data_IF_747915750614
#
_entry.id   IF_747915750614
#
_cell.length_a   1.000
_cell.length_b   1.000
_cell.length_c   1.000
_cell.angle_alpha   90.00
_cell.angle_beta   90.00
_cell.angle_gamma   90.00
#
_symmetry.space_group_name_H-M   'P 1'
#
loop_
_entity.id
_entity.type
_entity.pdbx_description
1 polymer ?
#
# COMPACT_ATOMS: atom_id res chain seq x y z
N UNK A 1 31.53 -71.80 8.86
CA UNK A 1 30.26 -71.28 9.42
C UNK A 1 30.34 -69.59 9.40
N UNK A 2 29.93 -68.61 9.05
CA UNK A 2 29.81 -67.18 9.41
C UNK A 2 29.05 -66.78 9.96
N UNK A 3 29.48 -66.22 11.43
CA UNK A 3 28.61 -64.97 12.00
C UNK A 3 28.30 -64.10 11.65
N UNK A 4 26.39 -63.82 11.41
CA UNK A 4 26.38 -63.03 11.27
C UNK A 4 25.83 -61.99 12.33
N UNK A 5 26.66 -60.81 12.20
CA UNK A 5 26.44 -60.21 13.73
C UNK A 5 25.30 -59.19 13.34
N UNK A 6 24.27 -58.55 13.08
CA UNK A 6 23.03 -57.84 12.29
C UNK A 6 22.83 -56.30 13.36
N UNK A 7 23.88 -55.06 13.31
CA UNK A 7 23.86 -54.11 13.91
C UNK A 7 22.50 -53.39 13.45
N UNK A 8 22.19 -52.85 14.87
CA UNK A 8 20.56 -52.08 14.75
C UNK A 8 21.15 -50.59 15.07
N UNK A 9 21.23 -50.15 13.59
CA UNK A 9 21.18 -48.01 14.24
C UNK A 9 20.36 -47.85 14.17
N UNK A 10 19.66 -47.35 15.67
CA UNK A 10 18.38 -46.51 16.06
C UNK A 10 19.00 -45.31 15.56
N UNK A 11 17.66 -44.40 14.65
CA UNK A 11 17.90 -43.20 13.57
C UNK A 11 16.84 -42.26 14.73
N UNK A 12 17.21 -41.73 15.80
CA UNK A 12 16.82 -40.50 16.39
C UNK A 12 16.51 -39.01 15.31
N UNK A 13 15.22 -39.18 14.78
CA UNK A 13 14.66 -38.14 13.91
C UNK A 13 14.42 -37.37 15.09
N UNK A 14 14.95 -36.00 14.99
CA UNK A 14 14.60 -34.62 15.69
C UNK A 14 13.30 -34.43 14.48
N UNK A 15 12.04 -34.26 15.14
CA UNK A 15 11.06 -33.52 14.61
C UNK A 15 11.16 -32.76 15.20
N UNK A 16 11.57 -31.59 14.21
CA UNK A 16 11.26 -30.21 14.11
C UNK A 16 9.83 -30.03 14.45
N UNK A 17 8.87 -30.02 15.37
CA UNK A 17 7.51 -29.23 15.36
C UNK A 17 7.61 -27.81 15.28
N UNK A 18 7.61 -27.59 13.97
CA UNK A 18 6.99 -26.12 13.63
C UNK A 18 5.88 -26.54 13.74
N UNK A 19 5.42 -25.30 14.77
CA UNK A 19 3.82 -25.21 15.25
C UNK A 19 3.39 -24.19 14.63
N UNK A 20 2.96 -24.51 13.17
CA UNK A 20 2.15 -23.79 12.48
C UNK A 20 0.65 -23.12 13.57
N UNK A 21 1.22 -22.57 14.62
CA UNK A 21 -0.01 -21.99 15.74
C UNK A 21 -0.33 -20.70 15.16
N UNK A 22 -1.92 -20.91 14.55
CA UNK A 22 -2.64 -19.23 13.91
C UNK A 22 -2.12 -18.33 14.75
N UNK A 23 -1.25 -17.35 14.67
CA UNK A 23 -1.00 -16.56 15.53
C UNK A 23 -2.76 -15.82 15.91
N UNK A 24 -2.87 -15.87 17.24
CA UNK A 24 -3.97 -15.05 17.54
C UNK A 24 -4.07 -13.40 17.88
N UNK A 25 -4.80 -13.38 16.89
CA UNK A 25 -4.86 -11.69 17.10
C UNK A 25 -5.38 -11.28 18.13
N UNK A 26 -5.02 -10.48 19.15
CA UNK A 26 -5.52 -9.71 20.20
C UNK A 26 -6.83 -8.93 19.53
N UNK A 27 -7.94 -8.87 20.57
CA UNK A 27 -9.24 -7.89 20.15
C UNK A 27 -8.49 -6.42 20.55
N UNK A 28 -8.39 -6.14 21.58
CA UNK A 28 -7.85 -4.92 22.60
C UNK A 28 -6.15 -4.46 23.11
N UNK A 29 -6.34 -3.63 23.29
CA UNK A 29 -4.66 -3.06 24.23
C UNK A 29 -4.57 -4.05 25.15
N UNK A 30 -5.45 -4.13 26.05
CA UNK A 30 -4.58 -5.01 27.33
C UNK A 30 -4.88 -6.73 26.61
N UNK A 31 -5.08 -7.06 26.24
CA UNK A 31 -4.71 -8.72 25.41
C UNK A 31 -3.47 -8.78 24.57
N UNK A 32 -3.36 -7.35 23.64
CA UNK A 32 -2.39 -7.41 23.24
C UNK A 32 -1.19 -7.29 23.93
N UNK A 33 -1.29 -6.62 24.65
CA UNK A 33 -0.01 -6.62 26.42
C UNK A 33 0.25 -7.38 26.75
N UNK A 34 -0.80 -8.55 27.33
CA UNK A 34 -0.30 -9.70 27.90
C UNK A 34 -0.08 -10.66 27.09
N UNK A 35 -0.28 -10.61 25.61
CA UNK A 35 0.45 -11.16 24.48
C UNK A 35 2.17 -10.93 24.34
N UNK A 36 2.28 -10.02 24.44
CA UNK A 36 3.42 -9.07 24.38
C UNK A 36 4.55 -9.75 25.22
N UNK A 37 3.95 -9.04 26.74
CA UNK A 37 4.87 -9.59 27.72
C UNK A 37 5.04 -11.39 28.14
N UNK A 38 4.53 -12.25 27.34
CA UNK A 38 5.04 -13.06 27.36
C UNK A 38 5.84 -13.44 26.06
N UNK A 39 5.72 -13.33 24.87
CA UNK A 39 5.90 -13.47 23.57
C UNK A 39 7.50 -12.47 23.21
N UNK A 40 7.44 -11.14 23.75
CA UNK A 40 8.87 -10.23 23.57
C UNK A 40 9.95 -10.91 24.59
N UNK A 41 11.30 -10.72 23.91
CA UNK A 41 12.74 -11.41 24.83
C UNK A 41 12.89 -10.20 25.72
N UNK A 42 13.47 -10.55 26.72
CA UNK A 42 13.60 -9.78 28.03
C UNK A 42 14.53 -8.34 27.53
N UNK A 43 15.45 -9.04 26.54
CA UNK A 43 16.64 -7.81 25.99
C UNK A 43 15.82 -6.87 25.46
N UNK A 44 14.74 -7.51 24.60
CA UNK A 44 14.10 -6.43 23.76
C UNK A 44 13.13 -5.32 24.61
N UNK A 45 12.49 -6.37 25.63
CA UNK A 45 12.03 -5.72 26.85
C UNK A 45 12.27 -4.59 27.41
N UNK A 46 14.05 -4.55 27.77
CA UNK A 46 14.82 -3.82 28.40
C UNK A 46 15.01 -2.58 27.47
N UNK A 47 15.36 -2.63 26.26
CA UNK A 47 15.53 -1.46 25.29
C UNK A 47 13.69 -0.70 24.76
N UNK A 48 12.81 -1.48 24.83
CA UNK A 48 11.47 -0.94 24.72
C UNK A 48 11.52 0.27 26.05
N UNK A 49 11.75 -0.21 27.13
CA UNK A 49 11.79 0.70 28.48
C UNK A 49 12.72 1.81 28.29
N UNK A 50 13.80 1.92 27.64
CA UNK A 50 14.57 3.18 27.60
C UNK A 50 15.05 3.94 26.08
N UNK A 51 13.89 3.57 25.25
CA UNK A 51 13.70 4.12 23.78
C UNK A 51 12.63 4.90 23.92
N UNK A 52 12.85 6.04 23.37
CA UNK A 52 12.01 7.58 23.36
C UNK A 52 10.84 7.19 22.52
N UNK A 53 9.32 7.53 22.81
CA UNK A 53 8.52 7.06 22.41
C UNK A 53 8.26 7.22 20.46
N UNK A 54 9.07 8.10 20.08
CA UNK A 54 8.90 8.14 18.72
C UNK A 54 9.79 7.51 18.01
N UNK A 55 10.85 6.67 18.68
CA UNK A 55 11.56 5.43 18.29
C UNK A 55 11.57 4.50 18.38
N UNK A 56 10.52 3.99 19.22
CA UNK A 56 9.93 2.42 19.37
C UNK A 56 9.94 1.80 18.14
N UNK A 57 9.34 2.64 17.33
CA UNK A 57 9.05 1.89 15.84
C UNK A 57 9.98 1.51 15.26
N UNK A 58 11.43 1.88 15.51
CA UNK A 58 12.23 1.03 14.47
C UNK A 58 13.21 0.12 15.78
N UNK A 59 12.38 -0.85 16.74
CA UNK A 59 12.41 -1.95 17.25
C UNK A 59 11.38 -3.44 16.55
N UNK A 60 10.36 -2.40 15.62
CA UNK A 60 9.72 -3.38 15.11
C UNK A 60 9.97 -3.96 13.66
N UNK A 61 9.84 -4.94 13.23
CA UNK A 61 9.38 -4.98 11.44
C UNK A 61 8.55 -4.48 10.70
N UNK A 62 8.53 -3.86 9.73
CA UNK A 62 9.62 -3.56 8.74
C UNK A 62 10.18 -2.32 9.04
N UNK A 63 10.35 -1.79 10.23
CA UNK A 63 10.73 -0.31 10.53
C UNK A 63 12.42 -0.36 10.93
N UNK A 64 12.86 -0.91 10.80
CA UNK A 64 14.41 -1.28 11.03
C UNK A 64 14.55 -2.41 12.29
N UNK A 65 13.37 -2.84 12.96
CA UNK A 65 14.02 -4.30 13.53
C UNK A 65 13.65 -5.75 13.42
N UNK A 66 13.72 -6.47 14.23
CA UNK A 66 13.32 -8.28 13.69
C UNK A 66 11.98 -8.65 14.14
N UNK A 67 11.84 -8.03 15.36
CA UNK A 67 10.49 -7.89 15.96
C UNK A 67 8.95 -7.84 15.04
N UNK A 68 8.56 -9.16 15.12
CA UNK A 68 7.31 -9.36 13.88
C UNK A 68 5.88 -9.54 14.70
N UNK A 69 5.67 -9.68 15.90
CA UNK A 69 4.50 -10.11 16.39
C UNK A 69 3.40 -9.00 15.96
N UNK A 70 3.43 -7.81 16.18
CA UNK A 70 2.99 -6.83 16.04
C UNK A 70 2.28 -6.46 14.46
N UNK A 71 3.17 -6.84 13.94
CA UNK A 71 3.35 -6.50 12.72
C UNK A 71 2.73 -7.51 11.54
N UNK A 72 3.02 -8.62 12.59
CA UNK A 72 1.82 -9.98 12.12
C UNK A 72 0.13 -9.52 12.38
N UNK A 73 0.35 -9.34 13.10
CA UNK A 73 -1.39 -9.24 13.77
C UNK A 73 -2.25 -7.82 13.07
N UNK A 74 -1.36 -7.22 12.59
CA UNK A 74 -2.13 -5.91 11.59
C UNK A 74 -1.82 -6.26 9.96
N UNK A 75 -0.74 -6.65 9.48
CA UNK A 75 -0.75 -7.18 8.03
C UNK A 75 -2.08 -7.89 7.87
N UNK A 76 -2.50 -9.02 9.18
CA UNK A 76 -3.46 -9.65 8.41
C UNK A 76 -4.69 -8.75 7.94
N UNK A 77 -5.53 -8.68 7.15
CA UNK A 77 -6.47 -8.62 6.23
C UNK A 77 -7.43 -8.13 7.14
N UNK A 78 -8.80 -7.99 6.64
CA UNK A 78 -10.08 -7.52 7.70
C UNK A 78 -10.48 -8.87 8.54
N UNK A 79 -9.77 -9.77 8.50
CA UNK A 79 -10.11 -10.60 10.27
C UNK A 79 -9.37 -9.94 11.18
N UNK A 80 -8.20 -9.29 10.91
CA UNK A 80 -7.70 -8.99 12.17
C UNK A 80 -7.88 -8.05 13.28
N UNK A 81 -8.46 -8.41 14.71
CA UNK A 81 -9.76 -8.04 15.80
C UNK A 81 -8.98 -6.52 16.08
N UNK A 82 -7.67 -6.48 16.79
CA UNK A 82 -6.50 -5.65 17.26
C UNK A 82 -6.58 -4.10 16.16
N UNK A 83 -6.30 -4.65 14.88
CA UNK A 83 -6.45 -4.22 13.55
C UNK A 83 -7.98 -3.07 13.45
N UNK A 84 -8.95 -3.75 13.37
CA UNK A 84 -10.08 -3.23 13.99
C UNK A 84 -10.75 -2.31 15.04
N UNK A 85 -10.07 -2.88 15.75
CA UNK A 85 -10.42 -2.45 17.31
C UNK A 85 -9.40 -0.50 16.98
N UNK A 86 -8.30 -0.60 16.93
CA UNK A 86 -7.64 0.56 16.79
C UNK A 86 -7.87 1.39 15.54
N UNK A 87 -8.76 1.31 14.69
CA UNK A 87 -9.37 1.88 13.21
C UNK A 87 -10.44 2.77 13.89
N UNK A 88 -11.57 1.79 14.68
CA UNK A 88 -12.25 2.38 15.46
C UNK A 88 -12.63 3.42 16.34
N UNK A 89 -10.99 3.60 17.10
CA UNK A 89 -10.15 4.44 17.59
C UNK A 89 -9.92 5.53 16.78
N UNK A 90 -9.91 5.05 15.65
CA UNK A 90 -9.06 6.62 14.53
C UNK A 90 -7.50 6.56 14.36
N UNK A 91 -7.00 4.93 14.31
CA UNK A 91 -6.11 4.94 13.90
C UNK A 91 -5.99 3.89 13.06
N UNK A 92 -5.82 3.68 11.72
CA UNK A 92 -6.04 3.26 10.83
C UNK A 92 -4.58 3.06 10.10
N UNK A 93 -3.28 4.19 10.00
CA UNK A 93 -2.77 3.33 9.51
C UNK A 93 -1.15 2.38 10.37
N UNK A 94 -1.02 1.52 9.50
CA UNK A 94 -0.16 0.35 10.09
C UNK A 94 1.10 0.81 10.89
N UNK A 95 1.27 2.13 10.63
CA UNK A 95 2.79 2.12 11.27
C UNK A 95 1.97 2.76 12.94
N UNK A 96 1.20 3.54 12.62
CA UNK A 96 0.71 4.37 14.19
C UNK A 96 -0.19 2.91 14.84
N UNK A 97 -0.13 2.37 14.45
CA UNK A 97 -1.11 1.23 14.80
C UNK A 97 0.00 0.60 15.65
N UNK A 98 1.42 0.16 15.38
CA UNK A 98 2.41 -0.90 15.89
C UNK A 98 2.58 0.23 16.61
N UNK A 99 2.95 1.91 16.49
CA UNK A 99 3.42 2.54 17.57
C UNK A 99 2.77 2.55 18.50
N UNK A 100 1.29 3.22 18.53
CA UNK A 100 0.55 3.11 19.88
C UNK A 100 0.31 1.89 20.76
N UNK A 101 0.78 0.30 20.08
CA UNK A 101 0.57 -0.64 21.01
C UNK A 101 2.10 -0.74 21.50
N UNK A 102 3.52 -0.37 20.94
CA UNK A 102 4.45 -0.30 21.33
C UNK A 102 4.98 0.43 22.67
N UNK A 103 3.87 1.58 22.60
CA UNK A 103 3.56 2.76 23.62
C UNK A 103 3.49 2.09 24.52
N UNK A 104 1.99 1.82 24.67
CA UNK A 104 1.27 1.21 25.31
C UNK A 104 1.78 0.06 26.50
N UNK A 105 2.76 -0.87 25.76
CA UNK A 105 3.31 -1.89 26.03
C UNK A 105 4.85 -1.45 26.65
N UNK A 106 5.43 -0.31 26.20
CA UNK A 106 6.38 0.15 27.42
C UNK A 106 5.56 1.24 28.91
N UNK A 107 4.37 1.37 28.54
CA UNK A 107 3.83 2.26 29.96
C UNK A 107 3.46 0.91 30.66
N UNK A 108 3.23 -0.16 30.47
CA UNK A 108 2.66 -1.62 30.68
C UNK A 108 4.27 -2.08 31.57
N UNK A 109 5.88 -2.09 30.90
CA UNK A 109 6.82 -2.62 31.65
C UNK A 109 7.34 -1.74 32.18
N UNK A 110 6.77 -0.16 32.83
CA UNK A 110 7.67 0.70 33.14
C UNK A 110 6.90 1.01 34.69
N UNK A 111 5.29 -0.62 34.40
CA UNK A 111 4.38 -0.22 35.57
C UNK A 111 3.53 0.77 35.74
N UNK A 112 4.07 2.12 34.65
CA UNK A 112 2.90 3.46 34.25
C UNK A 112 1.45 2.38 33.92
N UNK A 113 -0.02 3.19 35.20
CA UNK A 113 -0.78 3.11 34.05
C UNK A 113 -0.70 4.36 33.09
N UNK A 114 -1.93 3.65 31.52
CA UNK A 114 -2.16 4.42 30.89
C UNK A 114 -3.24 5.01 30.05
N UNK A 115 -3.85 5.83 29.98
CA UNK A 115 -5.06 6.51 29.25
C UNK A 115 -4.72 6.33 27.63
N UNK A 116 -5.15 5.08 27.14
CA UNK A 116 -5.06 4.53 25.56
C UNK A 116 -5.70 5.63 24.70
N UNK A 117 -6.34 6.95 25.30
CA UNK A 117 -6.83 7.98 24.41
C UNK A 117 -5.90 9.17 24.06
N UNK A 118 -5.12 9.05 25.18
CA UNK A 118 -3.73 9.66 25.11
C UNK A 118 -2.68 9.44 24.47
N UNK A 119 -2.44 8.06 24.37
CA UNK A 119 -1.46 7.75 23.40
C UNK A 119 -2.27 7.71 21.82
N UNK A 120 -3.09 8.06 21.44
CA UNK A 120 -4.35 8.14 20.09
C UNK A 120 -4.14 9.46 19.72
N UNK A 121 -3.58 10.38 20.65
CA UNK A 121 -4.92 11.54 19.97
C UNK A 121 -3.40 12.32 19.30
N UNK A 122 -1.95 11.99 19.50
CA UNK A 122 -0.85 12.28 18.28
C UNK A 122 -0.93 11.96 16.98
N UNK A 123 -1.11 10.31 16.65
CA UNK A 123 -1.49 9.54 15.71
C UNK A 123 -3.20 10.18 14.80
N UNK A 124 -3.67 10.27 16.02
CA UNK A 124 -5.37 10.51 15.43
C UNK A 124 -5.13 12.43 14.68
N UNK A 125 -3.99 12.91 15.05
CA UNK A 125 -4.15 14.17 14.45
C UNK A 125 -3.04 14.13 13.19
N UNK A 126 -2.31 14.06 13.30
CA UNK A 126 -1.38 13.15 12.23
C UNK A 126 -2.15 12.70 10.84
N UNK A 127 -3.18 11.81 10.90
CA UNK A 127 -3.80 10.74 9.99
C UNK A 127 -5.02 12.25 9.37
N UNK A 128 -5.93 12.89 10.50
CA UNK A 128 -6.54 14.07 10.37
C UNK A 128 -5.71 14.60 9.20
N UNK A 129 -4.67 15.18 9.80
CA UNK A 129 -3.89 16.47 8.69
C UNK A 129 -3.54 15.39 7.51
N UNK A 130 -3.36 14.10 7.20
CA UNK A 130 -3.16 13.42 5.84
C UNK A 130 -4.16 13.04 4.92
N UNK A 131 -5.64 12.81 5.97
CA UNK A 131 -6.67 12.98 5.31
C UNK A 131 -6.98 14.14 4.98
N UNK A 132 -7.36 15.24 5.33
CA UNK A 132 -7.36 16.81 4.72
C UNK A 132 -6.09 17.19 3.49
N UNK A 133 -4.90 16.65 3.44
CA UNK A 133 -4.04 17.18 2.50
C UNK A 133 -4.49 16.01 1.23
N UNK A 134 -4.94 14.67 1.62
CA UNK A 134 -5.53 13.81 0.87
C UNK A 134 -6.90 14.50 -0.28
N UNK A 135 -7.71 14.88 0.67
CA UNK A 135 -8.70 15.77 0.39
C UNK A 135 -8.57 16.44 -1.33
N UNK A 136 -7.57 17.39 -0.33
CA UNK A 136 -7.38 18.68 -1.22
C UNK A 136 -7.28 18.54 -2.68
N UNK A 137 -6.20 17.34 -2.85
CA UNK A 137 -5.17 16.58 -3.69
C UNK A 137 -6.35 16.42 -5.01
N UNK A 138 -7.42 16.50 -4.57
CA UNK A 138 -8.95 16.04 -5.37
C UNK A 138 -9.53 16.95 -6.41
N UNK A 139 -9.33 18.26 -5.36
CA UNK A 139 -10.05 19.98 -5.64
C UNK A 139 -8.88 20.85 -6.32
N UNK A 140 -7.79 20.73 -6.24
CA UNK A 140 -6.62 21.11 -6.57
C UNK A 140 -6.39 21.32 -8.09
N UNK A 141 -5.94 22.35 -8.61
CA UNK A 141 -5.60 21.80 -10.16
C UNK A 141 -4.48 21.92 -10.63
N UNK A 142 -3.55 22.29 -9.66
CA UNK A 142 -2.25 21.95 -9.84
C UNK A 142 -1.25 21.09 -8.29
N UNK A 143 -0.48 20.52 -8.45
CA UNK A 143 0.13 19.84 -7.31
C UNK A 143 1.34 19.76 -7.98
N UNK A 144 2.45 20.54 -6.81
CA UNK A 144 3.79 20.35 -6.85
C UNK A 144 4.27 21.69 -8.42
N UNK A 145 3.59 22.64 -8.60
CA UNK A 145 3.41 23.28 -9.78
C UNK A 145 3.67 22.56 -11.08
N UNK A 146 2.86 21.30 -11.32
CA UNK A 146 2.24 20.74 -12.24
C UNK A 146 0.49 21.09 -12.42
N UNK A 147 -0.27 21.57 -13.16
CA UNK A 147 -1.72 21.30 -13.84
C UNK A 147 -1.55 19.67 -13.56
N UNK A 148 -2.77 19.73 -12.96
CA UNK A 148 -3.56 18.31 -12.91
C UNK A 148 -5.17 18.55 -14.08
N UNK A 149 -5.07 17.37 -15.38
CA UNK A 149 -6.07 17.78 -15.82
C UNK A 149 -7.51 17.03 -15.03
N UNK A 150 -8.82 17.47 -15.30
CA UNK A 150 -10.02 17.07 -14.63
C UNK A 150 -10.19 16.17 -15.53
N UNK A 151 -10.73 15.80 -16.47
CA UNK A 151 -11.18 14.67 -17.31
C UNK A 151 -9.93 14.48 -18.59
N UNK A 152 -10.68 13.58 -19.72
CA UNK A 152 -9.50 12.69 -20.51
C UNK A 152 -9.57 13.98 -21.52
N UNK A 153 -10.40 15.23 -22.12
CA UNK A 153 -10.50 15.82 -23.12
C UNK A 153 -9.53 16.71 -22.49
N UNK A 154 -9.53 17.48 -21.49
CA UNK A 154 -8.46 18.23 -20.50
C UNK A 154 -6.97 17.69 -20.56
N UNK A 155 -7.17 16.61 -20.57
CA UNK A 155 -5.67 15.81 -20.69
C UNK A 155 -5.54 16.19 -22.64
N UNK A 156 -5.87 16.07 -23.26
CA UNK A 156 -5.68 16.06 -24.50
C UNK A 156 -4.65 17.88 -24.98
N UNK A 157 -5.71 18.66 -24.29
CA UNK A 157 -5.22 20.11 -24.22
C UNK A 157 -3.91 20.46 -23.82
N UNK A 158 -3.79 19.64 -22.67
CA UNK A 158 -2.08 19.74 -21.75
C UNK A 158 -1.55 19.32 -22.72
N UNK A 159 -1.72 18.00 -23.37
CA UNK A 159 -0.56 17.22 -24.44
C UNK A 159 -0.48 17.78 -25.02
N UNK A 160 -1.09 18.38 -25.66
CA UNK A 160 -1.27 19.35 -27.43
C UNK A 160 -0.46 20.70 -26.70
N UNK A 161 -0.53 21.50 -25.78
CA UNK A 161 0.88 22.53 -25.06
C UNK A 161 1.92 22.18 -24.10
N UNK A 162 2.11 20.34 -24.47
CA UNK A 162 3.33 20.30 -24.13
C UNK A 162 4.10 19.43 -24.84
N UNK A 163 3.71 19.53 -26.43
CA UNK A 163 4.08 18.53 -27.61
C UNK A 163 4.11 19.48 -28.63
N UNK A 164 5.72 19.46 -29.27
CA UNK A 164 5.39 20.58 -30.53
C UNK A 164 4.87 19.73 -31.83
N UNK A 165 4.99 20.11 -33.35
CA UNK A 165 4.46 19.78 -33.87
C UNK A 165 5.26 18.61 -34.51
N UNK A 166 6.62 18.17 -34.63
CA UNK A 166 7.38 17.54 -34.85
C UNK A 166 7.03 16.21 -34.32
N UNK A 167 6.69 16.25 -33.21
CA UNK A 167 6.10 14.88 -32.17
C UNK A 167 5.01 14.56 -32.31
N UNK A 168 4.28 15.30 -33.00
CA UNK A 168 2.58 15.33 -32.76
C UNK A 168 2.61 14.04 -34.41
N UNK A 169 3.58 15.17 -34.82
CA UNK A 169 3.51 14.17 -36.53
C UNK A 169 4.44 12.33 -36.55
N UNK A 170 4.94 12.49 -35.47
CA UNK A 170 6.09 11.21 -34.85
C UNK A 170 4.94 10.11 -34.67
N UNK A 171 4.22 10.88 -33.89
CA UNK A 171 2.57 10.02 -33.06
C UNK A 171 2.18 9.30 -34.25
N UNK A 172 1.66 10.68 -35.33
CA UNK A 172 0.77 10.37 -36.34
C UNK A 172 1.15 9.47 -37.04
N UNK A 173 2.74 8.89 -37.23
CA UNK A 173 3.23 8.32 -38.11
C UNK A 173 3.34 6.60 -37.10
N UNK A 174 3.17 6.50 -36.16
CA UNK A 174 2.86 5.12 -35.45
C UNK A 174 1.63 4.68 -35.65
N UNK A 175 1.34 3.40 -35.88
CA UNK A 175 0.26 2.90 -35.16
C UNK A 175 -0.14 2.94 -34.00
N UNK A 176 -1.52 2.72 -33.19
CA UNK A 176 -2.18 2.98 -31.93
C UNK A 176 -1.06 2.33 -30.93
N UNK A 177 -0.95 0.66 -31.43
CA UNK A 177 -0.34 -0.29 -30.62
C UNK A 177 1.01 0.23 -30.47
N UNK A 178 1.90 0.32 -31.68
CA UNK A 178 3.51 0.71 -31.48
C UNK A 178 3.34 1.90 -30.86
N UNK A 179 2.88 2.94 -30.76
CA UNK A 179 2.48 4.75 -30.18
C UNK A 179 2.55 3.89 -28.58
N UNK A 180 1.37 3.44 -28.30
CA UNK A 180 1.41 2.62 -26.70
C UNK A 180 2.06 2.14 -26.07
N UNK A 181 2.50 1.06 -26.74
CA UNK A 181 3.43 0.52 -26.27
C UNK A 181 5.13 1.20 -25.93
N UNK A 182 5.30 2.01 -27.01
CA UNK A 182 6.64 2.80 -27.16
C UNK A 182 6.78 3.67 -25.92
N UNK A 183 5.46 4.41 -25.60
CA UNK A 183 4.97 5.52 -24.96
C UNK A 183 4.93 5.07 -23.45
N UNK A 184 4.36 3.43 -23.21
CA UNK A 184 4.23 3.38 -21.90
C UNK A 184 5.46 3.58 -21.09
N UNK A 185 6.56 3.84 -20.88
CA UNK A 185 7.39 3.72 -20.07
C UNK A 185 8.66 5.74 -20.28
N UNK A 186 8.23 5.95 -21.42
CA UNK A 186 8.37 6.97 -21.44
C UNK A 186 7.50 8.05 -20.89
N UNK A 187 6.33 8.39 -22.24
CA UNK A 187 4.81 9.44 -21.81
C UNK A 187 4.42 9.00 -20.60
N UNK A 188 3.89 7.79 -20.46
CA UNK A 188 3.14 7.34 -19.75
C UNK A 188 3.74 7.19 -18.25
N UNK A 189 5.27 6.75 -17.99
CA UNK A 189 5.75 7.11 -16.58
C UNK A 189 5.53 8.39 -16.39
N UNK A 190 5.66 9.70 -17.24
CA UNK A 190 5.59 10.96 -16.97
C UNK A 190 4.27 11.35 -16.76
N UNK A 191 3.24 11.03 -16.85
CA UNK A 191 1.66 10.73 -16.61
C UNK A 191 1.75 10.39 -15.76
N UNK A 192 1.75 9.73 -15.24
CA UNK A 192 1.78 8.88 -13.83
C UNK A 192 2.50 9.34 -12.81
N UNK A 193 3.60 9.84 -13.48
CA UNK A 193 4.43 10.98 -11.82
C UNK A 193 4.13 12.07 -11.63
N UNK A 194 3.72 12.63 -13.06
CA UNK A 194 3.31 14.43 -12.95
C UNK A 194 1.91 14.30 -12.54
N UNK A 195 0.44 13.54 -13.01
CA UNK A 195 -0.55 14.12 -12.79
C UNK A 195 -1.00 13.22 -11.69
N UNK A 196 0.10 12.35 -10.85
CA UNK A 196 0.28 12.33 -9.42
C UNK A 196 -0.60 10.64 -8.89
N UNK A 197 -0.73 10.14 -10.85
CA UNK A 197 -1.81 8.63 -10.53
C UNK A 197 -1.84 7.81 -9.21
N UNK A 198 -0.73 7.68 -9.26
CA UNK A 198 -0.19 6.54 -7.91
C UNK A 198 -0.81 7.40 -6.75
N UNK A 199 -1.04 8.43 -6.45
CA UNK A 199 -1.05 9.58 -4.74
C UNK A 199 -2.63 9.98 -4.95
N UNK A 200 -3.18 10.00 -6.03
CA UNK A 200 -3.96 10.16 -5.93
C UNK A 200 -4.21 12.02 -6.64
N UNK A 201 -5.23 12.33 -7.27
CA UNK A 201 -5.06 13.45 -8.01
C UNK A 201 -6.49 13.75 -8.77
N UNK A 202 -7.18 15.17 -8.83
CA UNK A 202 -8.77 15.40 -9.22
C UNK A 202 -9.17 14.44 -10.63
N UNK A 203 -7.77 13.68 -11.86
CA UNK A 203 -8.04 13.24 -13.06
C UNK A 203 -8.21 11.69 -11.98
N UNK A 204 -7.42 11.18 -11.25
CA UNK A 204 -7.68 9.82 -10.84
C UNK A 204 -9.43 9.91 -10.49
N UNK A 205 -9.85 10.77 -10.14
CA UNK A 205 -11.89 10.78 -9.60
C UNK A 205 -12.31 10.65 -11.01
N UNK A 206 -12.22 11.26 -11.84
CA UNK A 206 -12.60 11.15 -12.94
C UNK A 206 -12.94 9.53 -13.62
N UNK A 207 -10.88 9.04 -13.81
CA UNK A 207 -11.29 7.49 -13.94
C UNK A 207 -11.85 6.50 -13.29
N UNK A 208 -11.65 6.99 -11.65
CA UNK A 208 -12.46 5.98 -10.74
C UNK A 208 -14.08 5.85 -10.89
N UNK A 209 -14.77 6.70 -11.50
CA UNK A 209 -15.61 7.14 -11.25
C UNK A 209 -16.44 6.54 -13.04
N UNK A 210 -15.50 6.28 -13.70
CA UNK A 210 -15.93 5.20 -15.19
C UNK A 210 -15.16 4.02 -14.95
N UNK A 211 -14.67 3.34 -13.55
CA UNK A 211 -14.50 2.57 -13.10
C UNK A 211 -12.84 2.11 -13.50
N UNK A 212 -11.90 2.74 -14.13
CA UNK A 212 -10.59 2.09 -14.12
C UNK A 212 -9.88 3.41 -13.14
N UNK A 213 -8.78 2.26 -12.35
CA UNK A 213 -8.63 2.47 -10.96
C UNK A 213 -6.65 2.43 -11.02
N UNK A 214 -6.34 1.25 -11.86
CA UNK A 214 -4.75 1.31 -12.04
C UNK A 214 -3.91 2.59 -12.95
N UNK A 215 -3.01 3.03 -11.86
CA UNK A 215 -2.42 4.27 -12.97
C UNK A 215 -1.65 3.83 -14.27
N UNK A 216 -1.52 2.84 -14.57
CA UNK A 216 -0.87 1.90 -15.98
C UNK A 216 -1.89 1.93 -17.11
N UNK A 217 -3.17 1.59 -16.45
CA UNK A 217 -4.59 1.14 -17.16
C UNK A 217 -4.75 2.61 -17.47
N UNK A 218 -5.03 3.85 -16.50
CA UNK A 218 -4.87 5.28 -17.00
C UNK A 218 -4.17 5.92 -18.07
N UNK A 219 -3.18 5.56 -17.57
CA UNK A 219 -1.82 6.32 -18.91
C UNK A 219 -2.07 5.95 -20.13
N UNK A 220 -2.31 4.33 -20.32
CA UNK A 220 -2.45 3.50 -21.35
C UNK A 220 -3.96 4.30 -22.14
N UNK A 221 -5.12 4.45 -20.99
CA UNK A 221 -6.27 4.82 -22.32
C UNK A 221 -5.84 6.27 -22.42
N UNK A 222 -5.39 7.33 -21.92
CA UNK A 222 -4.93 8.89 -21.94
C UNK A 222 -4.21 8.88 -23.48
N UNK A 223 -2.75 7.68 -23.35
CA UNK A 223 -2.47 7.78 -24.93
C UNK A 223 -2.84 6.98 -25.77
N UNK A 224 -3.84 6.25 -25.92
CA UNK A 224 -4.44 5.51 -26.80
C UNK A 224 -5.27 6.68 -27.44
N UNK A 225 -6.59 7.14 -26.44
CA UNK A 225 -7.04 8.53 -26.80
C UNK A 225 -6.11 9.04 -27.45
N UNK A 226 -5.43 9.92 -26.68
CA UNK A 226 -4.55 11.28 -27.54
C UNK A 226 -4.15 10.49 -28.67
N UNK A 227 -3.79 9.33 -28.95
CA UNK A 227 -3.52 9.33 -30.79
C UNK A 227 -4.43 9.34 -31.59
N UNK A 228 -5.55 8.58 -31.31
CA UNK A 228 -6.97 8.62 -31.68
C UNK A 228 -7.25 10.34 -32.22
N UNK A 229 -6.96 11.03 -31.29
CA UNK A 229 -7.28 12.46 -31.36
C UNK A 229 -6.62 12.83 -32.03
N UNK A 230 -5.30 13.15 -32.35
CA UNK A 230 -4.23 13.13 -33.32
C UNK A 230 -4.64 13.20 -34.76
N UNK A 231 -5.41 11.53 -34.95
CA UNK A 231 -5.82 11.25 -36.26
C UNK A 231 -7.31 11.50 -36.57
N UNK A 232 -8.03 12.41 -35.47
CA UNK A 232 -9.37 12.49 -36.11
C UNK A 232 -10.15 11.23 -36.06
N UNK A 233 -9.81 9.76 -35.20
CA UNK A 233 -10.28 8.79 -35.22
C UNK A 233 -11.46 9.03 -34.21
N UNK A 234 -12.72 8.10 -33.77
CA UNK A 234 -13.51 7.98 -32.70
C UNK A 234 -12.66 7.24 -31.52
N UNK A 235 -12.86 8.51 -30.11
CA UNK A 235 -12.00 7.74 -29.47
C UNK A 235 -12.80 6.20 -28.71
N UNK A 236 -13.63 6.41 -28.85
CA UNK A 236 -14.40 4.94 -27.79
C UNK A 236 -14.26 4.49 -26.55
N UNK A 237 -14.00 5.52 -25.51
CA UNK A 237 -13.82 5.17 -24.66
C UNK A 237 -14.47 3.92 -23.92
N UNK A 238 -16.02 3.52 -23.86
CA UNK A 238 -16.60 2.98 -23.20
C UNK A 238 -15.79 1.75 -24.15
N UNK A 239 -15.05 1.20 -25.09
CA UNK A 239 -14.87 -0.07 -25.31
C UNK A 239 -13.63 -0.54 -24.28
N UNK A 240 -12.36 0.78 -24.51
CA UNK A 240 -11.52 0.63 -23.96
C UNK A 240 -11.38 0.20 -22.26
N UNK A 241 -12.48 1.14 -21.45
CA UNK A 241 -12.71 0.91 -20.15
C UNK A 241 -13.10 -0.93 -20.09
N UNK A 242 -14.12 -1.19 -20.49
CA UNK A 242 -14.90 -2.37 -20.75
C UNK A 242 -13.52 -3.32 -21.03
N UNK A 243 -12.51 -3.39 -21.77
CA UNK A 243 -11.31 -4.05 -21.98
C UNK A 243 -10.52 -4.14 -20.80
N UNK A 244 -10.61 -2.97 -19.96
CA UNK A 244 -9.61 -3.20 -18.69
C UNK A 244 -10.47 -4.08 -17.42
N UNK A 245 -11.77 -3.90 -17.65
CA UNK A 245 -12.92 -4.34 -16.73
C UNK A 245 -12.52 -5.93 -16.68
N UNK A 246 -12.69 -5.90 -18.37
CA UNK A 246 -12.56 -7.30 -18.39
C UNK A 246 -11.23 -8.57 -18.18
N UNK A 247 -10.00 -7.79 -18.77
CA UNK A 247 -8.78 -8.01 -17.51
C UNK A 247 -8.78 -8.55 -16.21
N UNK A 248 -9.00 -7.39 -15.73
CA UNK A 248 -9.28 -7.36 -14.09
C UNK A 248 -10.06 -8.55 -13.47
N UNK A 249 -10.97 -8.68 -14.13
CA UNK A 249 -11.54 -9.97 -13.68
C UNK A 249 -11.57 -11.16 -13.51
N UNK A 250 -10.43 -11.12 -15.12
CA UNK A 250 -10.19 -12.48 -15.36
C UNK A 250 -8.71 -12.94 -14.80
N UNK A 251 -8.13 -11.82 -14.32
CA UNK A 251 -6.70 -11.85 -13.14
C UNK A 251 -7.58 -12.53 -11.90
N UNK A 252 -8.14 -11.66 -11.48
CA UNK A 252 -9.34 -12.20 -10.17
C UNK A 252 -9.43 -13.09 -9.96
N UNK A 253 -9.74 -14.54 -10.87
CA UNK A 253 -10.67 -15.68 -10.98
C UNK A 253 -9.54 -16.35 -10.92
N UNK A 254 -8.00 -16.22 -11.07
CA UNK A 254 -6.92 -16.96 -11.44
C UNK A 254 -5.90 -17.40 -10.15
N UNK A 255 -6.91 -16.55 -8.93
CA UNK A 255 -6.10 -16.60 -7.78
C UNK A 255 -7.06 -17.31 -6.87
#
# INVERSE_FOLDING_TARGET
MKQHILLFIIIFTYISYINCQTIYSPANMDEAIQILQKDCPNDLKNLIKHTEDDSLIHLCYPWGGEYKTIFEWIKKNNKSKIKKYLQKKGVSDQKHQNAVIMIAFKQFLLNNSFDEKTIYKTYQSIERKWAKEYRKRFITDSIRGVYIPYDLINCFEILDSMWNDSIKLNIKSLSENDYVIQSHYKEGAWIRNNWQLWNGSRLVLYFNDIGIFHPDDISGIILKSYHRHLMGNAIKLEEQVKFYYNYWRKQMKKK
#
